data_IF_162836841376
#
_entry.id   IF_162836841376
#
_cell.length_a   1.000
_cell.length_b   1.000
_cell.length_c   1.000
_cell.angle_alpha   90.00
_cell.angle_beta   90.00
_cell.angle_gamma   90.00
#
_symmetry.space_group_name_H-M   'P 1'
#
loop_
_entity.id
_entity.type
_entity.pdbx_description
1 polymer ?
#
# COMPACT_ATOMS: atom_id res chain seq x y z
N UNK A 1 6.91 14.30 -9.73
CA UNK A 1 6.36 13.55 -10.35
C UNK A 1 7.00 13.09 -11.70
N UNK A 2 6.86 11.45 -11.56
CA UNK A 2 8.13 10.97 -12.96
C UNK A 2 6.91 10.99 -14.33
N UNK A 3 7.66 10.62 -15.48
CA UNK A 3 7.25 10.92 -16.42
C UNK A 3 6.51 12.00 -16.96
N UNK A 4 6.65 13.05 -16.09
CA UNK A 4 6.06 14.36 -16.90
C UNK A 4 6.15 15.06 -18.64
N UNK A 5 7.17 14.42 -18.64
CA UNK A 5 7.49 14.64 -20.16
C UNK A 5 6.32 13.90 -21.27
N UNK A 6 5.63 12.82 -20.93
CA UNK A 6 5.21 12.65 -21.59
C UNK A 6 3.45 13.57 -21.58
N UNK A 7 3.38 14.24 -20.58
CA UNK A 7 1.86 14.61 -20.11
C UNK A 7 2.44 16.69 -20.90
N UNK A 8 3.91 16.41 -21.33
CA UNK A 8 4.33 18.15 -21.55
C UNK A 8 4.17 18.69 -20.58
N UNK A 9 4.92 18.32 -19.17
CA UNK A 9 4.98 18.80 -18.00
C UNK A 9 3.99 19.50 -17.20
N UNK A 10 2.66 18.74 -17.82
CA UNK A 10 1.69 19.59 -17.27
C UNK A 10 0.87 18.63 -16.37
N UNK A 11 0.81 18.74 -14.83
CA UNK A 11 0.03 17.86 -14.09
C UNK A 11 -1.17 17.70 -14.05
N UNK A 12 -2.14 18.54 -14.57
CA UNK A 12 -3.53 18.78 -15.04
C UNK A 12 -3.68 17.59 -16.30
N UNK A 13 -2.81 17.65 -16.99
CA UNK A 13 -2.97 16.50 -17.98
C UNK A 13 -3.04 14.82 -17.67
N UNK A 14 -1.97 15.08 -16.62
CA UNK A 14 -1.90 13.72 -16.10
C UNK A 14 -3.02 13.18 -15.07
N UNK A 15 -3.72 14.27 -14.70
CA UNK A 15 -4.88 13.84 -13.60
C UNK A 15 -5.78 13.68 -14.51
N UNK A 16 -6.40 14.83 -15.76
CA UNK A 16 -7.20 13.94 -16.43
C UNK A 16 -6.88 12.44 -17.98
N UNK A 17 -5.35 12.39 -17.38
CA UNK A 17 -5.32 10.95 -17.89
C UNK A 17 -5.80 9.72 -17.07
N UNK A 18 -5.84 9.85 -16.09
CA UNK A 18 -6.05 8.91 -14.66
C UNK A 18 -7.48 8.71 -14.97
N UNK A 19 -8.35 10.23 -15.00
CA UNK A 19 -10.17 10.24 -14.98
C UNK A 19 -10.53 9.82 -16.41
N UNK A 20 -9.82 9.54 -17.57
CA UNK A 20 -10.00 9.45 -18.82
C UNK A 20 -9.78 7.65 -18.31
N UNK A 21 -8.69 6.97 -18.06
CA UNK A 21 -8.10 5.64 -18.05
C UNK A 21 -9.51 5.12 -16.60
N UNK A 22 -10.00 5.27 -15.88
CA UNK A 22 -11.13 5.10 -15.29
C UNK A 22 -12.33 5.17 -15.76
N UNK A 23 -12.98 6.05 -16.50
CA UNK A 23 -14.10 5.66 -17.71
C UNK A 23 -13.89 4.69 -18.57
N UNK A 24 -12.76 4.45 -18.67
CA UNK A 24 -13.04 3.46 -19.91
C UNK A 24 -13.09 1.90 -18.88
N UNK A 25 -13.07 2.23 -18.12
CA UNK A 25 -14.27 0.91 -17.27
C UNK A 25 -15.35 0.66 -17.41
N UNK A 26 -15.91 -0.93 -17.49
CA UNK A 26 -17.25 -1.13 -17.56
C UNK A 26 -18.29 -0.56 -17.10
N UNK A 27 -19.35 0.00 -17.07
CA UNK A 27 -20.35 0.00 -16.13
C UNK A 27 -20.35 -0.23 -15.04
N UNK A 28 -20.16 -1.99 -14.83
CA UNK A 28 -20.29 -2.61 -13.68
C UNK A 28 -18.79 -2.50 -12.84
N UNK A 29 -17.90 -2.15 -13.62
CA UNK A 29 -16.46 -1.69 -12.80
C UNK A 29 -16.69 -0.71 -11.58
N UNK A 30 -15.56 -1.08 -10.81
CA UNK A 30 -15.13 -0.45 -9.45
C UNK A 30 -14.15 -0.06 -9.81
N UNK A 31 -13.72 1.43 -8.86
CA UNK A 31 -12.23 1.91 -9.20
C UNK A 31 -12.20 1.57 -7.47
N UNK A 32 -10.50 1.03 -7.24
CA UNK A 32 -10.48 1.03 -5.93
C UNK A 32 -9.48 1.63 -5.92
N UNK A 33 -8.83 2.95 -4.85
CA UNK A 33 -8.26 4.08 -5.21
C UNK A 33 -7.88 4.70 -3.58
N UNK A 34 -6.51 4.49 -3.57
CA UNK A 34 -5.82 4.94 -2.69
C UNK A 34 -6.20 6.68 -2.15
N UNK A 35 -6.67 7.49 -1.45
CA UNK A 35 -6.85 8.35 -0.65
C UNK A 35 -5.95 8.89 -0.35
N UNK A 36 -4.31 9.26 0.25
CA UNK A 36 -3.48 9.36 0.88
C UNK A 36 -3.10 10.64 0.09
N UNK A 37 -3.32 10.66 -1.45
CA UNK A 37 -2.25 11.44 -2.03
C UNK A 37 -3.99 12.85 -2.29
N UNK A 38 -3.23 14.22 -2.46
CA UNK A 38 -4.05 15.40 -2.46
C UNK A 38 -5.11 15.06 -4.14
N UNK A 39 -3.30 14.86 -5.01
CA UNK A 39 -4.14 14.94 -6.48
C UNK A 39 -4.44 13.71 -6.88
N UNK A 40 -5.42 12.85 -6.06
CA UNK A 40 -5.85 11.50 -5.96
C UNK A 40 -7.51 12.10 -5.54
N UNK A 41 -7.65 12.58 -4.84
CA UNK A 41 -8.49 13.06 -4.06
C UNK A 41 -9.21 14.65 -5.08
N UNK A 42 -8.13 15.22 -6.04
CA UNK A 42 -8.53 16.03 -6.30
C UNK A 42 -10.02 15.74 -7.76
N UNK A 43 -9.17 14.24 -8.07
CA UNK A 43 -9.88 13.50 -8.91
C UNK A 43 -11.47 12.64 -8.64
N UNK A 44 -11.27 12.82 -7.83
CA UNK A 44 -12.40 11.89 -7.43
C UNK A 44 -13.83 12.06 -7.78
N UNK A 45 -14.02 13.32 -7.64
CA UNK A 45 -15.82 14.00 -7.87
C UNK A 45 -15.92 14.17 -9.36
N UNK A 46 -14.71 13.60 -10.35
CA UNK A 46 -14.69 13.51 -11.95
C UNK A 46 -15.37 11.99 -12.72
N UNK A 47 -15.02 11.39 -11.17
CA UNK A 47 -15.44 9.74 -11.53
C UNK A 47 -16.28 9.87 -11.86
N UNK A 48 -16.90 9.30 -12.73
CA UNK A 48 -18.89 8.60 -12.70
C UNK A 48 -18.86 7.48 -12.56
N UNK A 49 -17.82 5.94 -11.95
CA UNK A 49 -17.83 5.11 -12.01
C UNK A 49 -17.68 4.73 -10.47
N UNK A 50 -18.05 3.58 -10.17
CA UNK A 50 -18.25 3.77 -8.60
C UNK A 50 -16.66 3.24 -7.47
N UNK A 51 -16.49 4.44 -6.50
CA UNK A 51 -15.04 4.60 -6.14
C UNK A 51 -15.11 3.49 -4.72
N UNK A 52 -13.94 2.86 -4.71
CA UNK A 52 -14.13 2.33 -3.36
C UNK A 52 -12.29 2.90 -2.88
N UNK A 53 -12.39 4.28 -1.64
CA UNK A 53 -11.36 4.90 -1.23
C UNK A 53 -11.29 3.94 -0.04
N UNK A 54 -9.60 3.91 -0.04
CA UNK A 54 -8.70 3.39 1.10
C UNK A 54 -7.30 4.52 1.57
N UNK A 55 -6.72 3.65 2.59
CA UNK A 55 -6.29 4.78 3.61
C UNK A 55 -6.10 4.86 5.10
N UNK A 56 -5.76 5.98 5.48
CA UNK A 56 -5.31 5.67 6.74
C UNK A 56 -6.58 7.10 7.51
N UNK A 57 -6.97 7.94 6.75
CA UNK A 57 -7.95 9.12 6.60
C UNK A 57 -9.17 8.83 7.01
N UNK A 58 -9.77 9.29 7.85
CA UNK A 58 -11.00 8.91 8.76
C UNK A 58 -12.50 9.24 7.32
N UNK A 59 -12.29 9.67 6.28
CA UNK A 59 -13.22 9.77 5.32
C UNK A 59 -13.65 8.45 4.37
N UNK A 60 -12.25 7.96 4.15
CA UNK A 60 -12.14 6.52 3.64
C UNK A 60 -13.09 5.13 3.44
N UNK A 61 -13.18 4.46 2.76
CA UNK A 61 -14.00 3.53 3.35
C UNK A 61 -13.41 2.01 3.63
N UNK A 62 -12.22 2.46 3.18
CA UNK A 62 -11.34 1.02 3.97
C UNK A 62 -10.15 1.58 4.83
N UNK A 63 -10.26 1.90 5.95
CA UNK A 63 -9.04 2.57 6.41
C UNK A 63 -8.35 1.34 7.11
N UNK A 64 -7.03 1.63 7.17
CA UNK A 64 -6.15 0.79 8.79
C UNK A 64 -6.43 1.89 9.62
N UNK A 65 -5.67 1.66 10.87
CA UNK A 65 -6.03 1.93 12.36
C UNK A 65 -5.36 1.30 13.05
N UNK A 66 -4.69 1.96 14.13
CA UNK A 66 -4.19 1.07 15.11
C UNK A 66 -2.29 0.61 14.60
N UNK A 67 -1.77 1.55 13.51
CA UNK A 67 -0.86 0.34 13.01
C UNK A 67 0.27 0.83 13.42
N UNK A 68 1.16 -0.33 13.39
CA UNK A 68 2.30 -0.64 14.50
C UNK A 68 3.54 -1.68 13.29
N UNK A 69 4.53 -1.08 14.07
CA UNK A 69 5.64 -2.19 13.43
C UNK A 69 5.86 -2.99 14.25
N UNK A 70 6.03 -4.27 14.22
CA UNK A 70 6.24 -5.48 15.15
C UNK A 70 7.02 -6.19 14.50
N UNK A 71 8.23 -7.06 15.23
CA UNK A 71 9.13 -7.77 14.64
C UNK A 71 9.39 -8.44 13.11
N UNK A 72 9.42 -6.99 12.47
CA UNK A 72 9.66 -6.78 10.67
C UNK A 72 7.95 -6.92 10.37
N UNK A 73 7.21 -6.97 10.72
CA UNK A 73 5.71 -6.89 9.96
C UNK A 73 4.98 -5.68 10.60
N UNK A 74 3.86 -5.62 9.91
CA UNK A 74 3.05 -4.89 9.95
C UNK A 74 1.49 -5.05 10.85
N UNK A 75 1.67 -4.99 12.35
CA UNK A 75 -0.21 -4.88 12.43
C UNK A 75 -0.45 -4.09 12.52
N UNK A 76 -2.10 -4.08 12.18
CA UNK A 76 -3.33 -2.69 12.40
C UNK A 76 -4.57 -3.28 12.41
N UNK A 77 -5.24 -2.89 12.43
CA UNK A 77 -6.82 -2.81 12.09
C UNK A 77 -7.29 -2.29 11.24
N UNK A 78 -8.18 -2.78 10.12
CA UNK A 78 -8.92 -2.27 9.34
C UNK A 78 -10.35 -2.36 9.68
N UNK A 79 -11.21 -1.16 9.47
CA UNK A 79 -12.35 -0.66 9.30
C UNK A 79 -12.90 -0.48 8.26
N UNK A 80 -14.23 -0.74 8.17
CA UNK A 80 -14.40 -1.18 6.44
C UNK A 80 -16.06 -0.64 5.92
N UNK A 81 -16.34 0.21 5.77
CA UNK A 81 -17.67 0.65 4.95
C UNK A 81 -17.88 0.46 3.75
N UNK A 82 -19.31 -0.15 3.49
CA UNK A 82 -19.97 0.10 1.86
C UNK A 82 -21.02 0.14 2.29
N UNK A 83 -21.91 0.97 2.66
CA UNK A 83 -22.94 1.14 2.97
C UNK A 83 -23.61 0.25 3.59
N UNK A 84 -23.11 -0.63 4.28
CA UNK A 84 -23.48 -1.63 5.93
C UNK A 84 -21.54 -1.16 6.51
N UNK A 85 -21.50 -1.88 7.87
CA UNK A 85 -20.47 -1.98 8.23
C UNK A 85 -20.38 -3.38 8.99
N UNK A 86 -18.72 -3.75 8.31
CA UNK A 86 -18.61 -4.91 8.63
C UNK A 86 -17.79 -5.25 10.00
N UNK A 87 -17.30 -6.20 10.44
CA UNK A 87 -16.69 -6.68 11.48
C UNK A 87 -15.30 -6.24 11.18
N UNK A 88 -14.44 -5.57 12.67
CA UNK A 88 -13.12 -4.84 12.29
C UNK A 88 -12.51 -6.44 11.78
N UNK A 89 -11.66 -6.21 11.67
CA UNK A 89 -10.45 -7.19 10.82
C UNK A 89 -8.91 -7.01 11.72
N UNK A 90 -8.14 -7.83 12.38
CA UNK A 90 -6.55 -7.80 12.73
C UNK A 90 -6.02 -8.57 11.88
N UNK A 91 -5.01 -7.81 11.26
CA UNK A 91 -4.51 -7.83 10.16
C UNK A 91 -2.84 -7.98 10.93
N UNK A 92 -2.39 -8.84 10.27
CA UNK A 92 -0.46 -8.82 10.27
C UNK A 92 -0.45 -9.52 8.93
N UNK A 93 0.88 -8.33 8.62
CA UNK A 93 0.92 -8.56 7.42
C UNK A 93 2.72 -8.80 7.56
N UNK A 94 2.96 -9.68 7.07
CA UNK A 94 4.58 -10.05 6.56
C UNK A 94 5.34 -9.00 6.29
N UNK A 95 5.04 -8.05 5.76
CA UNK A 95 6.00 -6.63 5.00
C UNK A 95 6.08 -5.64 5.98
N UNK A 96 7.17 -5.49 5.78
CA UNK A 96 7.65 -3.63 6.94
C UNK A 96 6.80 -2.77 5.91
N UNK A 97 6.60 -1.48 6.84
CA UNK A 97 6.42 -0.43 6.61
C UNK A 97 4.90 0.30 5.82
N UNK A 98 4.62 1.12 6.32
CA UNK A 98 3.44 1.73 5.58
C UNK A 98 3.06 1.48 4.29
N UNK A 99 3.67 1.96 2.91
CA UNK A 99 3.31 1.79 1.60
C UNK A 99 2.68 0.48 2.02
N UNK A 100 3.33 -0.73 2.62
CA UNK A 100 2.84 -2.32 2.29
C UNK A 100 1.61 -2.37 3.04
N UNK A 101 1.45 -1.56 3.78
CA UNK A 101 0.07 -1.44 4.57
C UNK A 101 -0.99 -1.34 3.77
N UNK A 102 -0.86 0.37 2.75
CA UNK A 102 -1.27 0.74 1.70
C UNK A 102 -1.60 -0.22 0.55
N UNK A 103 -0.83 -1.34 0.30
CA UNK A 103 -1.21 -1.93 -0.39
C UNK A 103 -2.31 -3.41 0.04
N UNK A 104 -1.51 -3.55 1.14
CA UNK A 104 -3.10 -4.57 1.94
C UNK A 104 -3.88 -3.89 1.86
N UNK A 105 -4.67 -2.53 2.63
CA UNK A 105 -5.75 -1.84 2.13
C UNK A 105 -6.64 -2.09 0.71
N UNK A 106 -5.45 -2.26 -0.46
CA UNK A 106 -6.03 -2.12 -2.07
C UNK A 106 -6.69 -3.77 -1.79
N UNK A 107 -5.79 -4.46 -1.73
CA UNK A 107 -6.34 -5.83 -1.27
C UNK A 107 -7.30 -6.65 -0.35
N UNK A 108 -7.77 -5.59 0.37
CA UNK A 108 -8.85 -5.53 1.51
C UNK A 108 -10.01 -4.77 0.51
N UNK A 109 -10.21 -4.22 -0.31
CA UNK A 109 -10.87 -3.73 -0.62
C UNK A 109 -11.31 -4.52 -2.20
N UNK A 110 -10.13 -5.20 -2.68
CA UNK A 110 -10.76 -5.94 -3.41
C UNK A 110 -11.32 -7.52 -3.12
N UNK A 111 -11.08 -7.70 -1.74
CA UNK A 111 -11.42 -8.84 -1.26
C UNK A 111 -13.09 -8.97 -0.97
N UNK A 112 -13.48 -7.24 -0.75
CA UNK A 112 -14.59 -6.86 -0.42
C UNK A 112 -15.39 -7.20 -1.55
N UNK A 113 -15.16 -6.47 -2.88
CA UNK A 113 -15.85 -6.57 -4.01
C UNK A 113 -15.61 -7.60 -4.73
N UNK A 114 -15.24 -8.95 -4.58
CA UNK A 114 -14.86 -10.47 -4.59
C UNK A 114 -15.79 -11.32 -3.60
N UNK A 115 -16.24 -10.71 -2.67
CA UNK A 115 -16.76 -11.49 -1.79
C UNK A 115 -15.71 -12.66 -1.63
N UNK A 116 -14.82 -12.23 -1.13
CA UNK A 116 -13.50 -13.39 -0.39
C UNK A 116 -14.14 -13.16 1.16
N UNK A 117 -13.55 -14.53 1.54
CA UNK A 117 -13.91 -14.55 3.36
C UNK A 117 -12.87 -14.24 3.71
N UNK A 118 -13.23 -13.25 5.26
CA UNK A 118 -11.85 -12.90 6.00
C UNK A 118 -11.04 -13.49 6.11
N UNK A 119 -11.69 -14.84 6.25
CA UNK A 119 -10.60 -15.87 7.06
C UNK A 119 -9.79 -16.15 6.00
N UNK A 120 -9.65 -16.35 4.73
CA UNK A 120 -8.92 -16.46 3.56
C UNK A 120 -8.19 -15.28 3.34
N UNK A 121 -8.83 -13.77 2.84
CA UNK A 121 -7.95 -13.04 3.27
C UNK A 121 -6.78 -12.69 4.53
N UNK A 122 -7.07 -12.97 5.46
CA UNK A 122 -5.85 -12.95 6.69
C UNK A 122 -4.95 -13.73 6.81
N UNK A 123 -4.96 -15.36 6.34
CA UNK A 123 -4.19 -15.93 6.09
C UNK A 123 -3.33 -15.36 4.67
N UNK A 124 -3.95 -15.09 3.85
CA UNK A 124 -3.07 -14.93 2.26
C UNK A 124 -2.14 -13.70 2.79
N UNK A 125 -2.86 -12.45 4.10
CA UNK A 125 -1.89 -11.19 4.40
C UNK A 125 -1.28 -12.03 5.42
N UNK A 126 -1.32 -12.83 5.99
CA UNK A 126 0.06 -13.71 6.97
C UNK A 126 0.98 -14.05 6.28
N UNK A 127 0.53 -14.71 5.07
CA UNK A 127 1.72 -16.21 4.69
C UNK A 127 2.47 -15.15 3.97
N UNK A 128 1.95 -13.98 3.22
CA UNK A 128 2.32 -13.32 1.53
C UNK A 128 3.94 -12.65 2.43
N UNK A 129 4.84 -13.44 1.57
CA UNK A 129 6.18 -12.92 1.74
C UNK A 129 6.67 -11.97 0.77
N UNK A 130 5.74 -11.26 0.44
CA UNK A 130 6.15 -10.10 -0.38
C UNK A 130 6.31 -10.34 -2.19
N UNK A 131 7.19 -9.63 -2.94
CA UNK A 131 7.86 -9.87 -4.53
C UNK A 131 9.03 -9.36 -4.21
N UNK A 132 9.71 -10.12 -5.35
CA UNK A 132 10.86 -10.19 -5.27
C UNK A 132 11.54 -9.01 -5.41
N UNK A 133 12.45 -8.12 -4.93
CA UNK A 133 13.47 -6.85 -5.53
C UNK A 133 12.29 -5.66 -4.11
N UNK A 134 11.37 -6.04 -3.42
CA UNK A 134 10.61 -5.19 -3.07
C UNK A 134 10.91 -5.36 -1.40
N UNK A 135 11.79 -4.78 -1.07
CA UNK A 135 12.03 -4.99 0.55
C UNK A 135 12.34 -6.23 1.07
N UNK A 136 12.79 -7.04 0.09
CA UNK A 136 13.40 -8.37 -0.28
C UNK A 136 14.61 -8.48 1.28
N UNK A 137 14.27 -9.56 1.99
CA UNK A 137 15.33 -9.81 2.88
C UNK A 137 16.32 -11.12 2.44
N UNK A 138 17.73 -11.15 2.56
CA UNK A 138 18.69 -11.70 2.44
C UNK A 138 18.77 -12.79 3.53
N UNK A 139 18.37 -11.79 4.91
CA UNK A 139 19.06 -12.22 5.91
C UNK A 139 20.12 -11.74 6.42
N UNK A 140 20.87 -12.18 7.90
CA UNK A 140 21.84 -12.30 8.27
C UNK A 140 23.38 -12.28 7.54
N UNK A 141 24.07 -11.90 6.71
CA UNK A 141 25.35 -12.56 6.14
C UNK A 141 26.13 -11.89 7.39
N UNK A 142 27.38 -12.91 7.46
CA UNK A 142 28.66 -12.72 8.13
C UNK A 142 29.91 -11.85 7.47
N UNK A 143 29.92 -11.25 8.48
CA UNK A 143 31.00 -9.99 8.29
C UNK A 143 32.73 -10.53 8.64
N UNK A 144 33.24 -10.60 7.65
CA UNK A 144 34.48 -10.56 7.27
C UNK A 144 35.50 -10.27 8.67
N UNK A 145 35.31 -9.05 9.56
CA UNK A 145 35.91 -8.31 10.47
C UNK A 145 35.17 -8.82 11.72
N UNK A 146 34.23 -10.13 11.80
CA UNK A 146 33.26 -10.42 13.21
C UNK A 146 31.85 -9.60 13.17
N UNK A 147 30.84 -10.44 13.40
CA UNK A 147 29.90 -9.76 13.30
C UNK A 147 28.76 -9.89 12.32
N UNK A 148 27.28 -9.84 12.22
CA UNK A 148 26.73 -10.22 11.30
C UNK A 148 25.90 -8.77 10.28
N UNK A 149 25.78 -8.63 8.86
CA UNK A 149 25.04 -7.45 8.06
C UNK A 149 23.85 -8.25 7.38
N UNK A 150 22.73 -7.73 7.29
CA UNK A 150 21.77 -7.82 7.06
C UNK A 150 21.42 -7.19 5.24
N UNK A 151 21.18 -8.25 4.44
CA UNK A 151 21.10 -6.96 2.82
C UNK A 151 19.27 -7.17 2.79
N UNK A 152 19.01 -6.53 2.40
CA UNK A 152 17.94 -5.86 1.92
C UNK A 152 17.64 -5.17 0.57
N UNK A 153 17.28 -6.29 -0.68
CA UNK A 153 16.78 -5.28 -2.15
C UNK A 153 15.94 -4.71 -2.22
N UNK A 154 15.41 -3.81 -2.58
CA UNK A 154 14.71 -2.85 -3.12
C UNK A 154 14.73 -2.23 -4.63
N UNK A 155 13.87 -2.13 -5.10
CA UNK A 155 13.95 -1.89 -6.81
C UNK A 155 13.32 -0.06 -6.61
N UNK A 156 13.30 0.54 -5.76
CA UNK A 156 13.33 1.89 -4.92
C UNK A 156 14.15 2.41 -5.77
N UNK A 157 13.61 3.26 -6.84
CA UNK A 157 14.83 4.16 -7.60
C UNK A 157 14.52 5.99 -8.01
N UNK A 158 13.33 6.11 -7.48
CA UNK A 158 13.00 7.14 -6.98
C UNK A 158 13.03 7.60 -5.47
N UNK A 159 13.34 8.86 -5.83
CA UNK A 159 13.15 9.51 -4.34
C UNK A 159 12.18 8.97 -3.39
N UNK A 160 10.95 9.22 -3.34
CA UNK A 160 9.78 8.98 -2.35
C UNK A 160 10.20 7.28 -1.96
N UNK A 161 10.30 6.57 -2.63
CA UNK A 161 10.21 5.27 -3.18
C UNK A 161 11.53 4.76 -2.17
N UNK A 162 12.64 5.46 -2.28
CA UNK A 162 13.96 5.14 -1.11
C UNK A 162 13.82 5.61 -0.03
N UNK A 163 13.11 7.00 -0.30
CA UNK A 163 12.47 7.37 1.69
C UNK A 163 11.77 6.38 1.64
N UNK A 164 10.62 5.65 1.51
CA UNK A 164 9.71 4.64 2.20
C UNK A 164 10.60 3.53 2.11
N UNK A 165 11.25 2.95 1.45
CA UNK A 165 12.12 2.08 1.57
C UNK A 165 13.07 1.90 3.39
N UNK A 166 14.03 3.20 2.94
CA UNK A 166 14.65 3.48 4.50
C UNK A 166 13.77 3.62 5.61
N UNK A 167 12.73 4.31 5.37
CA UNK A 167 11.74 4.40 6.99
C UNK A 167 11.09 2.97 7.14
N UNK A 168 11.18 2.00 6.38
CA UNK A 168 10.69 0.69 6.99
C UNK A 168 11.87 0.20 7.20
N UNK A 169 12.93 -0.11 6.77
CA UNK A 169 14.69 -1.00 7.20
C UNK A 169 14.48 0.33 8.88
N UNK A 170 14.18 1.64 8.74
CA UNK A 170 14.27 1.39 10.45
C UNK A 170 13.60 1.09 11.24
N UNK A 171 12.12 1.09 11.08
CA UNK A 171 11.24 0.33 11.59
C UNK A 171 11.36 -1.09 11.82
N UNK A 172 12.07 -1.86 10.86
CA UNK A 172 12.23 -3.14 10.33
C UNK A 172 13.24 -3.65 11.73
N UNK A 173 14.69 -2.39 11.82
CA UNK A 173 15.62 -2.69 12.34
C UNK A 173 16.31 -1.51 13.19
N UNK A 174 15.26 -1.34 14.48
CA UNK A 174 15.79 -0.22 15.37
C UNK A 174 17.00 -0.49 15.96
N UNK A 175 17.66 0.90 16.03
CA UNK A 175 19.04 1.21 16.78
C UNK A 175 20.10 0.21 15.76
N UNK A 176 20.26 -0.48 14.52
CA UNK A 176 21.06 -0.85 13.63
C UNK A 176 21.48 0.25 12.80
N UNK A 177 23.00 0.39 12.23
CA UNK A 177 23.02 0.99 11.38
C UNK A 177 22.77 0.40 9.99
N UNK A 178 22.09 1.94 9.50
CA UNK A 178 21.75 1.45 8.05
C UNK A 178 23.10 2.39 7.07
#
# INVERSE_FOLDING_TARGET
>A
ADHMETYGHDFGKLKQAFVDFLHRMPFYGRAIVCAESPAVRDILPALARPVTTYGFAEDVQVRAVDVRAENGQMCFKVLRQNGQTYPELDVRLSLAGEHNVLNALAAVAIAMELEISDAALLRALESFKGVGRRFQSYGDLPCPQGGTFTVIDDYGHHPVEMAATLAAARGAFPGRRL
#
